data_IF_285402317576
#
_entry.id   IF_285402317576
#
_cell.length_a   1.000
_cell.length_b   1.000
_cell.length_c   1.000
_cell.angle_alpha   90.00
_cell.angle_beta   90.00
_cell.angle_gamma   90.00
#
_symmetry.space_group_name_H-M   'P 1'
#
loop_
_entity.id
_entity.type
_entity.pdbx_description
1 polymer ?
#
# COMPACT_ATOMS: atom_id res chain seq x y z
N UNK A 1 66.17 55.10 15.30
CA UNK A 1 65.55 56.37 16.35
C UNK A 1 64.20 56.04 16.14
N UNK A 2 63.80 55.55 17.71
CA UNK A 2 62.46 55.22 17.74
C UNK A 2 61.72 56.64 18.51
N UNK A 3 60.33 56.70 18.60
CA UNK A 3 59.42 56.65 20.28
C UNK A 3 58.36 55.68 19.68
N UNK A 4 58.05 54.61 21.08
CA UNK A 4 57.84 54.34 22.22
C UNK A 4 56.77 56.15 22.49
N UNK A 5 55.75 55.34 22.56
CA UNK A 5 54.25 55.87 23.54
C UNK A 5 52.97 54.95 22.82
N UNK A 6 52.27 54.43 23.58
CA UNK A 6 52.00 54.04 24.95
C UNK A 6 51.39 53.08 25.51
N UNK A 7 51.91 51.68 26.53
CA UNK A 7 51.01 51.39 27.27
C UNK A 7 50.22 51.96 28.32
N UNK A 8 49.24 51.69 28.28
CA UNK A 8 48.31 51.64 29.87
C UNK A 8 46.72 51.82 29.24
N UNK A 9 46.28 50.67 30.43
CA UNK A 9 44.89 50.56 30.59
C UNK A 9 43.50 50.23 29.58
N UNK A 10 42.98 49.23 29.78
CA UNK A 10 41.88 47.72 30.88
C UNK A 10 41.81 46.98 30.34
N UNK A 11 42.93 45.66 31.21
CA UNK A 11 41.48 45.52 32.30
C UNK A 11 39.84 45.81 32.03
N UNK A 12 39.61 44.40 32.65
CA UNK A 12 38.31 44.25 32.89
C UNK A 12 37.40 44.04 32.33
N UNK A 13 36.56 43.09 31.58
CA UNK A 13 35.49 42.57 31.15
C UNK A 13 35.15 41.36 30.12
N UNK A 14 35.41 40.34 30.47
CA UNK A 14 34.51 39.12 30.07
C UNK A 14 35.14 37.73 30.67
N UNK A 15 35.45 37.85 31.85
CA UNK A 15 35.08 36.07 32.73
C UNK A 15 34.11 36.14 32.79
N UNK A 16 32.86 36.14 32.00
CA UNK A 16 31.43 35.34 32.54
C UNK A 16 30.51 34.85 31.46
N UNK A 17 31.06 33.63 30.58
CA UNK A 17 30.42 32.80 29.58
C UNK A 17 30.99 31.90 29.60
N UNK A 18 30.93 30.98 30.67
CA UNK A 18 31.42 29.80 30.70
C UNK A 18 30.25 28.59 32.04
N UNK A 19 29.10 28.85 32.15
CA UNK A 19 28.13 28.41 32.92
C UNK A 19 26.91 28.71 32.39
N UNK A 20 26.60 28.50 31.26
CA UNK A 20 25.20 28.18 30.60
C UNK A 20 24.80 27.10 29.74
N UNK A 21 25.05 25.72 29.83
CA UNK A 21 25.04 24.57 28.81
C UNK A 21 24.64 23.01 29.55
N UNK A 22 23.61 23.62 30.17
CA UNK A 22 22.75 22.15 31.67
C UNK A 22 21.46 22.72 31.42
N UNK A 23 20.34 22.98 30.75
CA UNK A 23 18.93 23.00 30.50
C UNK A 23 19.16 22.58 28.91
N UNK A 24 18.32 21.69 28.89
CA UNK A 24 17.31 20.86 29.43
C UNK A 24 17.57 19.22 28.51
N UNK A 25 17.49 18.01 29.16
CA UNK A 25 17.49 17.04 28.72
C UNK A 25 15.45 16.89 29.33
N UNK A 26 14.88 17.38 28.62
CA UNK A 26 13.35 17.36 28.09
C UNK A 26 13.01 15.76 27.87
N UNK A 27 12.73 15.30 28.80
CA UNK A 27 11.71 14.24 28.60
C UNK A 27 11.45 13.92 26.92
N UNK A 28 11.03 13.55 26.09
CA UNK A 28 10.64 13.66 24.58
C UNK A 28 9.97 12.45 25.01
N UNK A 29 8.20 12.61 24.82
CA UNK A 29 7.53 11.79 25.31
C UNK A 29 7.42 10.58 24.18
N UNK A 30 7.51 9.98 24.84
CA UNK A 30 7.28 8.37 24.23
C UNK A 30 6.15 8.56 22.75
N UNK A 31 7.04 8.52 21.22
CA UNK A 31 5.89 8.62 20.32
C UNK A 31 4.82 7.32 20.57
N UNK A 32 3.78 7.20 20.53
CA UNK A 32 2.80 5.94 20.25
C UNK A 32 3.82 5.59 19.29
N UNK A 33 3.99 4.04 19.33
CA UNK A 33 5.05 3.12 18.53
C UNK A 33 3.24 2.54 17.27
N UNK A 34 3.58 2.94 16.14
CA UNK A 34 2.66 2.81 14.81
C UNK A 34 2.47 1.21 14.88
N UNK A 35 1.01 1.01 14.87
CA UNK A 35 0.69 -0.24 14.88
C UNK A 35 1.11 -1.11 13.79
N UNK A 36 1.34 -2.32 13.80
CA UNK A 36 2.18 -3.33 13.14
C UNK A 36 1.09 -3.03 12.03
N UNK A 37 1.74 -2.98 10.67
CA UNK A 37 1.18 -3.27 9.31
C UNK A 37 1.01 -4.65 8.65
N UNK A 38 -0.31 -4.78 8.26
CA UNK A 38 -0.55 -6.04 7.60
C UNK A 38 0.47 -6.59 6.93
N UNK A 39 0.84 -7.97 6.43
CA UNK A 39 1.57 -8.57 5.88
C UNK A 39 1.50 -8.18 4.11
N UNK A 40 0.06 -7.67 3.92
CA UNK A 40 -0.03 -7.29 2.63
C UNK A 40 0.17 -5.93 1.98
N UNK A 41 0.62 -5.00 3.29
CA UNK A 41 0.02 -3.63 3.43
C UNK A 41 1.36 -2.97 1.89
N UNK A 42 2.20 -3.93 1.62
CA UNK A 42 2.83 -3.09 0.31
C UNK A 42 2.13 -3.17 -0.89
N UNK A 43 0.86 -4.27 -1.12
CA UNK A 43 -0.17 -3.78 -2.43
C UNK A 43 -1.01 -2.81 -2.28
N UNK A 44 -1.53 -1.95 -1.17
CA UNK A 44 -2.15 -1.06 -0.91
C UNK A 44 -2.31 0.07 -1.93
N UNK A 45 -3.48 0.04 -2.45
CA UNK A 45 -4.07 1.09 -3.38
C UNK A 45 -4.33 0.45 -4.27
N UNK A 46 -4.68 1.02 -5.90
CA UNK A 46 -5.07 0.62 -7.13
C UNK A 46 -4.13 0.35 -7.79
N UNK A 47 -4.75 -0.93 -8.85
CA UNK A 47 -3.83 -1.58 -9.78
C UNK A 47 -4.72 -1.99 -11.29
N UNK A 48 -3.62 -1.88 -12.69
CA UNK A 48 -4.56 -1.94 -13.59
C UNK A 48 -3.79 -3.15 -14.19
N UNK A 49 -4.43 -2.76 -16.16
CA UNK A 49 -3.82 -4.19 -15.98
C UNK A 49 -4.36 -5.49 -16.13
N UNK A 50 -4.11 -6.67 -16.01
CA UNK A 50 -4.33 -7.95 -15.58
C UNK A 50 -5.18 -8.38 -17.57
N UNK A 51 -4.99 -7.50 -18.39
CA UNK A 51 -5.22 -7.78 -19.92
C UNK A 51 -4.05 -7.00 -21.00
N UNK A 52 -3.83 -7.72 -22.15
CA UNK A 52 -2.65 -7.66 -22.55
C UNK A 52 -3.35 -6.60 -23.74
N UNK A 53 -2.24 -5.54 -24.00
CA UNK A 53 -0.48 -5.54 -23.13
C UNK A 53 -1.33 -4.62 -22.16
N UNK A 54 0.06 -5.10 -21.04
CA UNK A 54 0.07 -4.16 -19.85
C UNK A 54 0.48 -2.50 -20.28
N UNK A 55 -0.18 -1.67 -20.08
CA UNK A 55 0.33 -0.30 -20.38
C UNK A 55 1.31 0.23 -19.65
N UNK A 56 2.04 0.84 -20.76
CA UNK A 56 3.33 1.19 -20.58
C UNK A 56 3.62 2.04 -19.92
N UNK A 57 2.84 3.47 -20.43
CA UNK A 57 2.90 4.47 -19.24
C UNK A 57 1.14 4.83 -19.12
N UNK A 58 0.91 5.21 -18.06
CA UNK A 58 -0.40 5.57 -17.56
C UNK A 58 -0.42 6.66 -16.44
N UNK A 59 -0.86 7.69 -17.16
CA UNK A 59 -1.29 9.00 -16.14
C UNK A 59 -1.57 8.15 -14.79
N UNK A 60 -1.86 8.97 -13.79
CA UNK A 60 -2.32 9.27 -12.56
C UNK A 60 -3.86 8.89 -12.58
N UNK A 61 -4.47 10.36 -13.88
CA UNK A 61 -5.88 10.40 -14.11
C UNK A 61 -6.02 8.93 -14.48
N UNK A 62 -5.54 8.82 -15.24
CA UNK A 62 -6.21 7.42 -16.46
C UNK A 62 -6.48 6.37 -15.96
N UNK A 63 -5.00 6.00 -14.72
CA UNK A 63 -5.25 4.48 -13.89
C UNK A 63 -6.26 4.71 -12.89
N UNK A 64 -6.42 5.97 -12.08
CA UNK A 64 -7.24 5.95 -11.25
C UNK A 64 -9.16 6.21 -11.77
N UNK A 65 -9.58 6.44 -13.22
CA UNK A 65 -10.16 6.41 -13.33
C UNK A 65 -11.01 5.08 -13.66
N UNK A 66 -9.97 4.24 -13.65
CA UNK A 66 -10.71 2.61 -14.07
C UNK A 66 -9.60 1.57 -13.88
N UNK A 67 -9.51 1.37 -12.56
CA UNK A 67 -8.58 0.35 -11.44
C UNK A 67 -9.40 -0.64 -11.70
N UNK A 68 -8.14 -1.79 -12.22
CA UNK A 68 -8.79 -3.09 -12.09
C UNK A 68 -9.24 -3.99 -10.95
N UNK A 69 -8.19 -3.12 -10.00
CA UNK A 69 -8.31 -3.97 -8.64
C UNK A 69 -7.64 -3.24 -7.66
N UNK A 70 -8.37 -3.13 -6.18
CA UNK A 70 -7.61 -1.88 -5.33
C UNK A 70 -7.72 -2.49 -4.16
N UNK A 71 -6.56 -3.34 -3.27
CA UNK A 71 -6.13 -3.53 -2.18
C UNK A 71 -6.56 -2.73 -1.24
N UNK A 72 -6.57 -2.83 -0.20
CA UNK A 72 -7.10 -2.16 1.06
C UNK A 72 -6.75 -2.99 2.00
N UNK A 73 -7.10 -3.00 3.41
CA UNK A 73 -6.49 -3.57 4.52
C UNK A 73 -7.30 -4.58 4.85
N UNK A 74 -8.54 -4.62 4.63
CA UNK A 74 -9.86 -5.43 4.76
C UNK A 74 -10.55 -6.17 3.74
N UNK A 75 -10.18 -5.76 2.94
CA UNK A 75 -10.83 -5.64 1.07
C UNK A 75 -10.40 -5.82 0.09
N UNK A 76 -10.54 -6.47 -0.53
CA UNK A 76 -10.28 -6.32 -2.00
C UNK A 76 -11.41 -6.20 -2.89
N UNK A 77 -11.47 -5.17 -4.09
CA UNK A 77 -11.90 -4.97 -4.97
C UNK A 77 -11.52 -5.05 -6.33
N UNK A 78 -12.22 -6.07 -7.03
CA UNK A 78 -11.98 -6.43 -7.88
C UNK A 78 -13.51 -6.01 -9.19
N UNK A 79 -12.80 -5.60 -10.62
CA UNK A 79 -13.25 -5.81 -11.92
C UNK A 79 -13.03 -6.66 -12.82
N UNK A 80 -13.69 -6.71 -13.68
CA UNK A 80 -13.64 -7.95 -15.00
C UNK A 80 -13.76 -7.16 -15.99
N UNK A 81 -12.68 -7.74 -17.28
CA UNK A 81 -13.06 -7.36 -18.98
C UNK A 81 -14.82 -7.30 -18.95
N UNK A 82 -15.44 -8.87 -18.20
CA UNK A 82 -17.04 -8.60 -18.63
C UNK A 82 -18.04 -7.86 -17.56
N UNK A 83 -17.07 -7.87 -16.56
CA UNK A 83 -17.99 -6.55 -15.71
C UNK A 83 -17.35 -5.32 -15.27
N UNK A 84 -17.43 -4.13 -15.39
CA UNK A 84 -17.14 -2.96 -14.83
C UNK A 84 -17.64 -2.66 -13.47
N UNK A 85 -18.51 -3.62 -12.85
CA UNK A 85 -18.77 -3.47 -11.60
C UNK A 85 -18.02 -3.99 -10.49
N UNK A 86 -17.32 -2.94 -9.44
CA UNK A 86 -16.69 -4.42 -8.63
C UNK A 86 -17.20 -4.74 -7.78
N UNK A 87 -16.74 -6.22 -7.62
CA UNK A 87 -16.90 -7.34 -6.65
C UNK A 87 -15.89 -6.69 -5.48
N UNK A 88 -16.67 -7.01 -4.32
CA UNK A 88 -16.42 -6.57 -3.22
C UNK A 88 -15.51 -8.12 -2.64
N UNK A 89 -14.47 -8.44 -2.35
CA UNK A 89 -14.30 -9.19 -1.23
C UNK A 89 -13.74 -9.24 -0.36
N UNK A 90 -13.77 -9.76 1.14
CA UNK A 90 -13.18 -9.37 2.70
C UNK A 90 -12.01 -10.71 2.67
N UNK A 91 -11.18 -9.63 3.43
CA UNK A 91 -9.86 -10.20 3.43
C UNK A 91 -9.85 -11.28 5.19
N UNK A 92 -10.01 -12.67 5.21
CA UNK A 92 -10.32 -13.39 6.45
C UNK A 92 -8.63 -13.11 6.89
N UNK A 93 -7.49 -13.57 6.14
CA UNK A 93 -6.09 -13.57 6.63
C UNK A 93 -5.20 -13.27 5.23
N UNK A 94 -4.17 -12.40 5.40
CA UNK A 94 -3.18 -12.94 4.75
C UNK A 94 -2.04 -12.67 5.44
N UNK A 95 -1.06 -13.61 3.99
CA UNK A 95 0.32 -13.84 4.64
C UNK A 95 0.89 -13.67 3.67
N UNK A 96 2.74 -13.15 4.27
CA UNK A 96 3.62 -13.13 3.25
C UNK A 96 3.98 -14.68 2.98
N UNK A 97 4.47 -14.65 1.34
CA UNK A 97 5.24 -16.20 0.91
C UNK A 97 6.40 -15.29 0.49
N UNK A 98 7.28 -16.83 -0.10
CA UNK A 98 8.37 -16.25 -0.55
C UNK A 98 8.59 -15.44 -2.03
N UNK A 99 7.58 -15.10 -2.44
CA UNK A 99 7.46 -14.98 -3.65
C UNK A 99 6.30 -13.46 -3.49
N UNK A 100 5.37 -13.18 -2.57
CA UNK A 100 4.84 -12.07 -2.59
C UNK A 100 3.45 -11.90 -1.33
N UNK A 101 1.88 -12.60 -1.73
CA UNK A 101 1.56 -12.75 -0.56
C UNK A 101 0.43 -13.44 -0.97
N UNK A 102 -0.30 -14.41 0.00
CA UNK A 102 -1.72 -15.21 -0.04
C UNK A 102 -2.49 -14.85 1.04
N UNK A 103 -3.79 -14.73 0.31
CA UNK A 103 -5.08 -14.59 0.98
C UNK A 103 -5.75 -15.64 0.94
N UNK A 104 -6.47 -15.47 1.97
CA UNK A 104 -7.65 -16.13 2.39
C UNK A 104 -8.75 -15.21 2.46
N UNK A 105 -9.79 -14.95 1.70
CA UNK A 105 -11.39 -14.13 1.44
C UNK A 105 -12.60 -15.20 2.01
N UNK A 106 -13.28 -14.04 2.48
CA UNK A 106 -14.50 -14.99 2.88
C UNK A 106 -15.33 -15.59 1.85
N UNK A 107 -16.12 -16.46 2.29
CA UNK A 107 -16.85 -17.17 1.58
C UNK A 107 -18.00 -16.19 1.37
N UNK A 108 -18.23 -16.47 -0.10
CA UNK A 108 -19.49 -15.34 -0.36
C UNK A 108 -20.75 -15.98 -0.31
N UNK A 109 -22.10 -15.92 0.32
CA UNK A 109 -23.04 -16.54 0.69
C UNK A 109 -23.72 -16.74 -0.22
N UNK A 110 -23.81 -17.99 -1.27
CA UNK A 110 -24.62 -17.95 -2.64
C UNK A 110 -26.06 -17.21 -2.90
N UNK A 111 -26.59 -16.33 -3.56
CA UNK A 111 -27.12 -16.00 -3.70
C UNK A 111 -28.78 -16.76 -3.06
N UNK A 112 -29.67 -16.48 -2.72
CA UNK A 112 -30.92 -17.23 -1.85
C UNK A 112 -31.70 -17.06 -3.65
N UNK A 113 -32.35 -18.18 -3.75
CA UNK A 113 -33.05 -18.14 -4.56
C UNK A 113 -34.34 -17.28 -5.31
N UNK A 114 -34.79 -16.66 -6.19
CA UNK A 114 -35.25 -15.64 -6.57
C UNK A 114 -37.00 -16.16 -6.26
N UNK A 115 -37.79 -15.31 -6.24
CA UNK A 115 -39.41 -16.35 -6.02
C UNK A 115 -40.28 -16.41 -6.99
N UNK A 116 -39.24 -16.94 -8.32
CA UNK A 116 -39.50 -17.60 -9.11
C UNK A 116 -38.82 -18.91 -9.80
N UNK A 117 -38.07 -19.09 -9.06
CA UNK A 117 -37.17 -20.56 -8.51
C UNK A 117 -35.86 -20.45 -9.50
N UNK A 118 -35.80 -19.44 -10.20
CA UNK A 118 -34.65 -19.35 -11.14
C UNK A 118 -33.62 -19.20 -10.57
N UNK A 119 -32.58 -20.33 -10.24
CA UNK A 119 -31.52 -19.87 -9.32
C UNK A 119 -30.25 -19.92 -10.95
N UNK A 120 -30.32 -18.60 -11.10
CA UNK A 120 -29.34 -17.73 -11.91
C UNK A 120 -27.91 -17.90 -10.48
N UNK A 121 -27.18 -18.61 -10.57
CA UNK A 121 -26.07 -19.12 -9.72
C UNK A 121 -25.47 -18.09 -10.26
N UNK A 122 -25.06 -16.77 -9.83
CA UNK A 122 -23.65 -16.21 -10.71
C UNK A 122 -22.32 -16.70 -9.99
N UNK A 123 -21.67 -16.85 -11.84
CA UNK A 123 -20.69 -18.05 -11.41
C UNK A 123 -19.50 -17.30 -10.11
N UNK A 124 -18.91 -18.38 -9.39
CA UNK A 124 -18.23 -18.34 -8.15
C UNK A 124 -17.67 -16.70 -8.05
N UNK A 125 -17.95 -16.01 -7.24
CA UNK A 125 -17.74 -14.77 -6.81
C UNK A 125 -15.60 -14.94 -6.14
N UNK A 126 -14.95 -14.90 -7.44
CA UNK A 126 -13.74 -15.27 -7.58
C UNK A 126 -12.84 -14.52 -7.84
N UNK A 127 -11.29 -14.82 -7.90
CA UNK A 127 -10.80 -14.27 -9.43
C UNK A 127 -10.41 -15.00 -10.10
N UNK A 128 -11.12 -16.30 -10.42
CA UNK A 128 -10.95 -17.37 -11.44
C UNK A 128 -9.57 -18.33 -11.53
N UNK A 129 -8.96 -18.32 -10.11
CA UNK A 129 -8.04 -19.02 -9.75
C UNK A 129 -8.92 -20.63 -9.05
N UNK A 130 -7.96 -21.12 -8.88
CA UNK A 130 -8.16 -22.96 -8.33
C UNK A 130 -9.40 -22.92 -7.30
N UNK A 131 -9.48 -22.27 -6.59
CA UNK A 131 -10.45 -21.68 -5.81
C UNK A 131 -11.12 -20.14 -5.57
N UNK A 132 -12.46 -19.98 -5.40
CA UNK A 132 -13.06 -18.74 -4.73
C UNK A 132 -12.61 -18.09 -3.85
N UNK A 133 -12.02 -18.68 -3.12
CA UNK A 133 -12.18 -17.85 -1.92
C UNK A 133 -10.00 -17.77 -1.42
N UNK A 134 -8.96 -18.39 -2.05
CA UNK A 134 -7.97 -18.10 -2.15
C UNK A 134 -7.68 -16.98 -3.49
N UNK A 135 -6.50 -16.35 -2.97
CA UNK A 135 -6.14 -15.28 -3.87
C UNK A 135 -4.32 -15.73 -3.40
N UNK A 136 -3.74 -16.10 -4.73
CA UNK A 136 -1.89 -15.63 -4.74
C UNK A 136 -1.38 -14.67 -5.41
N UNK A 137 -0.72 -13.82 -4.68
CA UNK A 137 -0.16 -12.93 -5.45
C UNK A 137 1.13 -12.88 -5.79
N UNK A 138 1.66 -13.28 -6.50
CA UNK A 138 3.15 -12.92 -7.03
C UNK A 138 4.18 -11.49 -7.28
N UNK A 139 4.78 -10.82 -6.89
CA UNK A 139 5.62 -9.47 -6.66
C UNK A 139 6.48 -9.57 -7.66
N UNK A 140 6.40 -8.62 -9.14
CA UNK A 140 7.40 -8.80 -10.34
C UNK A 140 8.63 -7.77 -9.55
N UNK A 141 7.71 -6.54 -9.37
CA UNK A 141 8.44 -5.02 -8.98
C UNK A 141 7.64 -4.72 -7.56
N UNK A 142 8.32 -3.25 -7.35
CA UNK A 142 7.64 -2.59 -6.67
C UNK A 142 6.11 -1.93 -7.32
N UNK A 143 5.88 -2.25 -8.54
CA UNK A 143 5.14 -1.72 -9.25
C UNK A 143 4.09 -2.46 -10.28
N UNK A 144 4.78 -3.89 -10.17
CA UNK A 144 3.86 -5.06 -11.30
C UNK A 144 3.66 -6.07 -10.12
N UNK A 145 2.72 -7.11 -10.29
CA UNK A 145 2.19 -7.54 -9.57
C UNK A 145 1.28 -9.15 -10.60
N UNK A 146 1.15 -10.25 -10.51
CA UNK A 146 0.31 -10.92 -10.85
C UNK A 146 -0.26 -12.10 -10.25
N UNK A 147 -1.35 -12.38 -10.47
CA UNK A 147 -2.27 -13.71 -9.71
C UNK A 147 -1.91 -14.95 -10.27
N UNK A 148 -1.08 -15.49 -10.10
CA UNK A 148 -0.98 -17.12 -11.06
C UNK A 148 -2.11 -17.95 -11.03
N UNK A 149 -2.42 -18.92 -12.15
CA UNK A 149 -3.27 -19.62 -12.87
C UNK A 149 -4.58 -18.77 -12.43
N UNK A 150 -4.86 -17.82 -12.53
CA UNK A 150 -6.37 -17.00 -12.78
C UNK A 150 -6.87 -16.19 -13.79
N UNK A 151 -7.93 -17.01 -14.52
CA UNK A 151 -8.06 -16.70 -15.91
C UNK A 151 -8.82 -15.31 -16.14
N UNK A 152 -8.84 -14.24 -14.81
CA UNK A 152 -9.76 -13.13 -14.74
C UNK A 152 -8.72 -12.01 -15.27
N UNK A 153 -7.56 -12.69 -14.80
CA UNK A 153 -6.05 -11.85 -14.88
C UNK A 153 -4.99 -12.45 -15.25
N UNK A 154 -5.05 -12.88 -16.50
CA UNK A 154 -3.96 -13.72 -17.20
C UNK A 154 -2.43 -13.37 -17.03
N UNK A 155 -2.48 -11.71 -17.02
CA UNK A 155 -1.39 -10.92 -17.17
C UNK A 155 -1.16 -9.88 -16.29
N UNK A 156 0.25 -9.38 -16.10
CA UNK A 156 0.77 -8.59 -15.06
C UNK A 156 -0.36 -7.15 -15.07
N UNK A 157 -0.58 -7.04 -13.56
CA UNK A 157 -1.25 -5.69 -12.87
C UNK A 157 -0.04 -4.77 -12.86
N UNK A 158 -0.14 -3.50 -13.07
CA UNK A 158 0.64 -1.86 -13.31
C UNK A 158 -0.21 -1.43 -11.61
N UNK A 159 0.86 -0.75 -10.70
CA UNK A 159 0.36 -0.36 -9.68
C UNK A 159 -0.20 1.30 -10.69
N UNK A 160 -1.55 2.37 -10.22
CA UNK A 160 -1.67 3.33 -10.16
C UNK A 160 -1.14 4.67 -9.56
N UNK A 161 0.40 4.89 -10.58
CA UNK A 161 0.73 6.14 -9.84
C UNK A 161 -0.15 6.82 -8.44
N UNK A 162 0.64 7.26 -7.77
CA UNK A 162 -0.48 8.62 -7.07
C UNK A 162 -0.14 10.02 -7.68
N UNK A 163 -1.59 10.76 -7.34
CA UNK A 163 -1.50 12.48 -8.00
C UNK A 163 -0.66 13.16 -6.99
#
# INVERSE_FOLDING_TARGET
MPPIAARLLASAATAAILFAAVHSLAAQPAQPASPPQPPHAWLFGAWTGGIFPAPSALSAQACLSQPVVIFTRDVILRATLTSELYIQRVIESARASASGAEFRLATEPGQVAGPLGITSAPAAIGFGCDGPDVLSVQRHTDNEISFPGCTDFPYPLVRCPAR
#
